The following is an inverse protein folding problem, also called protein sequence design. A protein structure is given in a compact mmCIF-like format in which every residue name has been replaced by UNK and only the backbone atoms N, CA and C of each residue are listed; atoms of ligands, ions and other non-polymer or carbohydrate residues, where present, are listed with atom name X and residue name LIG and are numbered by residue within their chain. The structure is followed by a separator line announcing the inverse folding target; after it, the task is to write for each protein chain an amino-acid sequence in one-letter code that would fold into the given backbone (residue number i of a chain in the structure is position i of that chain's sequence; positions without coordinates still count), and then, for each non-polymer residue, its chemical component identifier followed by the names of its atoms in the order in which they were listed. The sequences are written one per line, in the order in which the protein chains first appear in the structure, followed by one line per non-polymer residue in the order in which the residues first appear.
data_IF_015029301837
#
_entry.id   IF_015029301837
#
_cell.length_a   1.000
_cell.length_b   1.000
_cell.length_c   1.000
_cell.angle_alpha   90.00
_cell.angle_beta   90.00
_cell.angle_gamma   90.00
#
_symmetry.space_group_name_H-M   'P 1'
#
loop_
_entity.id
_entity.type
_entity.pdbx_description
1 polymer ?
#
# COMPACT_ATOMS: atom_id res chain seq x y z
N UNK A 1 8.80 -14.28 -14.05
CA UNK A 1 8.60 -12.89 -13.25
C UNK A 1 8.33 -13.58 -11.73
N UNK A 2 9.71 -12.26 -11.10
CA UNK A 2 9.93 -12.32 -9.77
C UNK A 2 8.60 -12.59 -8.67
N UNK A 3 8.97 -13.34 -8.06
CA UNK A 3 7.75 -13.55 -6.49
C UNK A 3 8.07 -12.84 -5.51
N UNK A 4 8.20 -11.25 -5.86
CA UNK A 4 8.39 -9.81 -4.95
C UNK A 4 6.93 -9.79 -4.58
N UNK A 5 7.71 -8.78 -3.23
CA UNK A 5 6.13 -8.16 -2.36
C UNK A 5 5.27 -7.73 -3.70
N UNK A 6 6.38 -6.57 -4.10
CA UNK A 6 5.15 -5.72 -5.29
C UNK A 6 4.56 -6.30 -5.97
N UNK A 7 5.13 -7.47 -6.50
CA UNK A 7 4.08 -8.09 -7.91
C UNK A 7 2.67 -8.36 -6.85
N UNK A 8 3.17 -9.22 -6.07
CA UNK A 8 1.70 -9.57 -5.51
C UNK A 8 0.99 -8.39 -4.89
N UNK A 9 1.43 -7.52 -3.97
CA UNK A 9 0.10 -6.40 -4.04
C UNK A 9 -0.10 -5.51 -5.10
N UNK A 10 0.71 -5.89 -6.33
CA UNK A 10 -0.31 -4.82 -7.41
C UNK A 10 -1.59 -6.09 -8.31
N UNK A 11 -1.05 -7.12 -8.12
CA UNK A 11 -2.02 -8.11 -8.55
C UNK A 11 -3.06 -8.01 -7.63
N UNK A 12 -3.01 -8.07 -6.13
CA UNK A 12 -3.96 -7.57 -5.17
C UNK A 12 -4.94 -6.23 -5.43
N UNK A 13 -4.16 -5.46 -5.84
CA UNK A 13 -4.92 -3.88 -6.41
C UNK A 13 -5.66 -4.01 -7.47
N UNK A 14 -5.35 -4.84 -8.79
CA UNK A 14 -5.99 -5.19 -9.76
C UNK A 14 -7.38 -5.90 -9.88
N UNK A 15 -6.79 -6.63 -9.07
CA UNK A 15 -8.38 -7.67 -8.34
C UNK A 15 -9.64 -6.74 -7.53
N UNK A 16 -9.16 -6.15 -6.65
CA UNK A 16 -9.92 -5.31 -6.05
C UNK A 16 -10.60 -4.33 -6.65
N UNK A 17 -9.77 -3.40 -7.41
CA UNK A 17 -10.40 -2.40 -8.54
C UNK A 17 -11.46 -3.22 -9.28
N UNK A 18 -11.25 -4.10 -9.76
CA UNK A 18 -12.06 -4.88 -10.95
C UNK A 18 -13.20 -5.16 -10.46
N UNK A 19 -13.00 -5.86 -9.21
CA UNK A 19 -14.06 -6.74 -7.79
C UNK A 19 -15.34 -5.42 -7.45
N UNK A 20 -14.82 -4.38 -7.54
CA UNK A 20 -15.39 -3.17 -6.84
C UNK A 20 -15.90 -2.17 -7.98
N UNK A 21 -15.59 -1.97 -8.94
CA UNK A 21 -15.16 -1.16 -9.40
C UNK A 21 -14.78 0.66 -9.31
N UNK A 22 -13.69 0.48 -8.38
CA UNK A 22 -13.22 1.38 -7.90
C UNK A 22 -12.26 2.07 -8.28
N UNK A 23 -11.47 3.19 -7.81
CA UNK A 23 -10.72 3.86 -8.53
C UNK A 23 -8.97 2.86 -7.65
N UNK A 24 -7.82 3.46 -8.18
CA UNK A 24 -6.61 2.81 -7.24
C UNK A 24 -6.81 2.80 -6.12
N UNK A 25 -6.85 4.48 -5.40
CA UNK A 25 -6.71 4.67 -4.25
C UNK A 25 -7.82 4.35 -3.40
N UNK A 26 -8.75 4.18 -3.73
CA UNK A 26 -10.03 3.26 -3.15
C UNK A 26 -9.36 1.64 -3.07
N UNK A 27 -8.99 1.11 -4.04
CA UNK A 27 -9.09 -0.42 -3.85
C UNK A 27 -7.70 -0.61 -3.15
N UNK A 28 -6.60 0.01 -2.76
CA UNK A 28 -5.65 0.56 -2.34
C UNK A 28 -6.57 0.71 -0.55
N UNK A 29 -7.08 1.45 -0.27
CA UNK A 29 -7.93 1.55 0.93
C UNK A 29 -8.67 0.20 1.12
N UNK A 30 -9.34 -0.49 0.45
CA UNK A 30 -9.85 -2.01 0.63
C UNK A 30 -8.66 -2.69 1.25
N UNK A 31 -7.45 -2.66 0.21
CA UNK A 31 -6.54 -3.84 0.63
C UNK A 31 -6.17 -3.47 2.16
N UNK A 32 -5.92 -2.54 2.15
CA UNK A 32 -5.37 -2.35 3.72
C UNK A 32 -6.16 -1.65 4.73
N UNK A 33 -7.63 -1.91 4.62
CA UNK A 33 -8.25 -2.52 5.82
C UNK A 33 -8.35 -3.29 6.15
N UNK A 34 -7.98 -4.70 5.63
CA UNK A 34 -7.80 -5.63 6.32
C UNK A 34 -6.27 -5.45 7.46
N UNK A 35 -6.32 -6.12 8.80
CA UNK A 35 -4.84 -5.78 9.24
C UNK A 35 -4.08 -6.43 8.99
N UNK A 36 -4.05 -7.89 8.51
CA UNK A 36 -2.91 -8.70 7.96
C UNK A 36 -2.89 -8.59 6.95
N UNK A 37 -3.24 -7.31 5.95
CA UNK A 37 -2.41 -7.40 4.41
C UNK A 37 -1.72 -5.95 4.97
N UNK A 38 -2.50 -5.05 5.60
CA UNK A 38 -1.91 -3.67 6.06
C UNK A 38 -0.27 -4.56 6.76
N UNK A 39 -0.37 -5.06 8.15
CA UNK A 39 1.02 -5.49 8.54
C UNK A 39 1.81 -6.21 7.66
N UNK A 40 1.71 -6.97 6.68
CA UNK A 40 2.56 -7.60 5.74
C UNK A 40 3.23 -6.82 5.07
N UNK A 41 2.21 -5.23 4.17
CA UNK A 41 2.65 -4.73 3.65
C UNK A 41 3.79 -3.46 4.76
N UNK A 42 3.45 -3.63 5.36
CA UNK A 42 4.76 -2.64 6.66
C UNK A 42 5.54 -3.07 6.51
N UNK A 43 5.71 -5.10 6.98
CA UNK A 43 7.28 -5.58 7.19
C UNK A 43 7.81 -5.51 5.32
N UNK A 44 6.82 -5.47 4.52
CA UNK A 44 8.09 -5.62 2.95
C UNK A 44 7.98 -4.01 2.73
N UNK A 45 7.59 -2.92 2.90
CA UNK A 45 8.04 -1.33 2.48
C UNK A 45 9.32 -0.87 3.48
N UNK A 46 9.38 -1.89 5.11
CA UNK A 46 10.03 -1.41 6.10
C UNK A 46 11.51 -2.52 5.60
N UNK A 47 11.59 -3.64 5.23
CA UNK A 47 12.43 -4.79 4.39
C UNK A 47 12.97 -4.66 2.96
N UNK A 48 12.52 -4.09 2.16
CA UNK A 48 12.65 -4.03 0.95
C UNK A 48 12.78 -2.80 0.45
N UNK A 49 14.03 -2.38 -0.55
CA UNK A 49 13.85 -0.75 -0.69
C UNK A 49 13.62 -0.50 -1.69
N UNK A 50 12.72 -1.53 -3.25
CA UNK A 50 12.26 -1.32 -3.99
C UNK A 50 10.69 -0.82 -2.98
N UNK A 51 10.30 -1.64 -2.15
CA UNK A 51 8.50 -1.83 -1.98
C UNK A 51 8.47 -0.11 -1.22
N UNK A 52 10.42 0.33 -0.45
CA UNK A 52 10.06 1.41 -0.52
C UNK A 52 9.92 2.73 -1.02
N UNK A 53 10.58 2.57 -1.88
CA UNK A 53 10.86 3.61 -2.68
C UNK A 53 9.44 3.85 -3.70
N UNK A 54 8.38 2.80 -3.61
CA UNK A 54 7.05 2.89 -4.24
C UNK A 54 6.01 3.72 -3.23
N UNK A 55 6.69 3.05 -1.91
CA UNK A 55 5.86 3.91 -0.63
C UNK A 55 6.08 5.20 -0.53
N UNK A 56 7.27 5.70 -1.22
CA UNK A 56 7.79 7.18 -0.88
C UNK A 56 6.94 7.94 -1.91
N UNK A 57 7.25 7.40 -3.46
CA UNK A 57 6.56 7.62 -4.38
C UNK A 57 4.99 7.50 -4.09
N UNK A 58 4.33 7.19 -3.36
CA UNK A 58 3.15 6.98 -2.88
C UNK A 58 2.59 8.65 -2.13
N UNK A 59 3.64 8.42 -1.44
CA UNK A 59 3.69 9.87 -0.47
C UNK A 59 3.57 11.11 -1.32
N UNK A 60 4.37 11.04 -1.97
CA UNK A 60 4.71 12.36 -2.82
C UNK A 60 3.38 12.44 -4.11
N UNK A 61 2.97 11.01 -4.68
CA UNK A 61 1.53 11.78 -5.35
C UNK A 61 0.46 11.99 -4.67
N UNK A 62 0.29 11.47 -4.04
CA UNK A 62 -1.02 11.61 -3.30
C UNK A 62 -1.18 12.77 -1.89
N UNK A 63 0.00 12.76 -1.43
CA UNK A 63 0.48 14.59 -0.09
C UNK A 63 -0.49 13.81 0.72
N UNK A 64 -1.65 14.28 1.12
CA UNK A 64 -2.19 14.02 2.26
C UNK A 64 -3.62 13.53 2.28
N UNK A 65 -3.49 12.85 0.99
CA UNK A 65 -4.19 11.48 0.29
C UNK A 65 -3.78 10.23 0.71
N UNK A 66 -2.22 10.24 1.11
CA UNK A 66 -1.43 9.33 0.88
C UNK A 66 -1.92 8.27 2.05
N UNK A 67 -2.25 7.01 1.52
CA UNK A 67 -2.53 5.97 3.41
C UNK A 67 -1.62 5.13 3.56
N UNK A 68 -0.19 5.60 3.65
CA UNK A 68 0.74 5.60 4.50
C UNK A 68 1.90 7.27 4.67
N UNK A 69 1.74 7.17 5.64
CA UNK A 69 3.20 8.30 6.38
C UNK A 69 4.41 8.11 6.56
N UNK A 70 5.22 8.86 6.30
CA UNK A 70 6.76 8.53 6.69
C UNK A 70 7.17 9.34 8.27
N UNK A 71 7.30 8.49 9.16
CA UNK A 71 7.79 8.74 10.41
C UNK A 71 9.38 8.47 10.57
N UNK A 72 10.24 9.54 10.07
CA UNK A 72 11.53 9.29 10.08
C UNK A 72 11.85 8.20 9.30
N UNK A 73 12.66 7.27 9.71
CA UNK A 73 13.06 6.22 8.65
C UNK A 73 11.83 4.93 8.29
N UNK A 74 11.03 5.06 8.88
CA UNK A 74 10.03 3.86 8.85
C UNK A 74 8.68 4.67 8.21
N UNK A 75 7.46 3.57 7.87
CA UNK A 75 6.44 3.82 7.66
C UNK A 75 5.26 3.76 8.58
N UNK A 76 4.36 4.13 8.34
CA UNK A 76 2.87 3.93 9.26
C UNK A 76 1.90 4.14 8.43
N UNK A 77 0.86 3.21 8.60
CA UNK A 77 -0.65 3.59 7.60
C UNK A 77 -0.83 4.60 9.23
N UNK A 78 -2.07 5.53 8.33
CA UNK A 78 -2.75 6.37 8.40
C UNK A 78 -4.46 6.59 8.62
N UNK A 79 -4.64 4.94 7.74
CA UNK A 79 -6.14 4.35 8.04
C UNK A 79 -6.92 4.13 8.95
N UNK A 80 -8.11 4.95 8.81
CA UNK A 80 -8.65 5.17 10.02
C UNK A 80 -9.86 4.00 9.12
N UNK A 81 -10.03 2.80 9.49
CA UNK A 81 -11.12 1.99 8.93
C UNK A 81 -12.30 2.32 10.26
N UNK A 82 -13.19 3.43 10.04
CA UNK A 82 -14.87 3.08 10.28
C UNK A 82 -15.60 2.39 10.06
#
# INVERSE_FOLDING_TARGET
MTRDGYGRWLLLIKELRVQHGVSIIEAERIALSNPHRRKWVEKQINTHQECRKKALSHVRHHGKDALVDREGETFKFTINVR
#
